data_IF_621285824455
#
_entry.id   IF_621285824455
#
_cell.length_a   1.000
_cell.length_b   1.000
_cell.length_c   1.000
_cell.angle_alpha   90.00
_cell.angle_beta   90.00
_cell.angle_gamma   90.00
#
_symmetry.space_group_name_H-M   'P 1'
#
loop_
_entity.id
_entity.type
_entity.pdbx_description
1 polymer ?
#
# COMPACT_ATOMS: atom_id res chain seq x y z
N UNK A 1 -11.79 74.66 -14.56
CA UNK A 1 -12.94 74.33 -13.46
C UNK A 1 -12.97 73.20 -13.63
N UNK A 2 -12.04 72.38 -12.31
CA UNK A 2 -12.07 70.96 -12.17
C UNK A 2 -12.95 70.24 -11.47
N UNK A 3 -14.05 68.91 -11.80
CA UNK A 3 -14.54 68.70 -11.24
C UNK A 3 -14.37 67.95 -10.28
N UNK A 4 -14.31 67.85 -9.02
CA UNK A 4 -13.82 67.34 -8.37
C UNK A 4 -14.75 65.45 -7.75
N UNK A 5 -14.34 64.90 -8.55
CA UNK A 5 -14.73 63.63 -8.61
C UNK A 5 -14.73 62.85 -7.09
N UNK A 6 -15.94 62.95 -6.48
CA UNK A 6 -15.85 62.54 -4.78
C UNK A 6 -15.83 60.63 -4.85
N UNK A 7 -14.69 60.63 -4.89
CA UNK A 7 -14.19 58.54 -4.34
C UNK A 7 -15.33 58.38 -3.29
N UNK A 8 -16.60 57.82 -3.67
CA UNK A 8 -16.68 57.02 -2.13
C UNK A 8 -16.27 55.53 -1.67
N UNK A 9 -15.01 56.03 -1.02
CA UNK A 9 -14.18 54.74 -0.05
C UNK A 9 -15.31 54.51 0.48
N UNK A 10 -15.92 52.85 0.07
CA UNK A 10 -16.61 52.15 1.08
C UNK A 10 -15.32 51.09 1.30
N UNK A 11 -14.90 51.53 2.77
CA UNK A 11 -13.82 50.75 3.06
C UNK A 11 -14.05 49.30 3.50
N UNK A 12 -12.96 48.03 3.70
CA UNK A 12 -13.57 46.65 4.06
C UNK A 12 -14.09 47.36 5.65
N UNK A 13 -14.95 46.21 5.88
CA UNK A 13 -15.21 46.54 7.36
C UNK A 13 -14.63 45.76 8.70
N UNK A 14 -14.16 46.00 9.77
CA UNK A 14 -13.57 44.82 9.96
C UNK A 14 -14.72 43.30 10.25
N UNK A 15 -15.65 43.78 10.51
CA UNK A 15 -16.69 42.36 10.94
C UNK A 15 -16.81 41.40 9.36
N UNK A 16 -16.57 41.91 8.15
CA UNK A 16 -16.45 41.69 6.76
C UNK A 16 -14.71 40.48 7.25
N UNK A 17 -13.92 41.19 7.58
CA UNK A 17 -12.72 40.46 7.48
C UNK A 17 -12.81 39.14 9.01
N UNK A 18 -13.54 39.40 9.88
CA UNK A 18 -13.20 38.23 10.58
C UNK A 18 -14.29 37.52 10.17
N UNK A 19 -15.32 37.52 9.64
CA UNK A 19 -16.58 36.67 9.26
C UNK A 19 -15.70 35.74 7.70
N UNK A 20 -14.61 36.39 6.93
CA UNK A 20 -13.80 35.42 6.09
C UNK A 20 -12.67 34.56 7.08
N UNK A 21 -12.18 35.52 7.69
CA UNK A 21 -10.54 34.38 8.95
C UNK A 21 -11.37 33.45 9.35
N UNK A 22 -12.89 33.34 9.81
CA UNK A 22 -13.47 32.92 10.53
C UNK A 22 -14.06 31.38 9.63
N UNK A 23 -14.46 31.61 8.50
CA UNK A 23 -14.59 30.39 7.26
C UNK A 23 -13.42 30.19 6.92
N UNK A 24 -12.52 30.77 6.50
CA UNK A 24 -10.53 30.05 6.14
C UNK A 24 -10.06 29.70 7.12
N UNK A 25 -10.26 29.57 8.45
CA UNK A 25 -9.70 28.85 9.75
C UNK A 25 -10.24 27.47 9.84
N UNK A 26 -11.64 27.31 9.76
CA UNK A 26 -12.92 26.41 9.62
C UNK A 26 -12.02 25.44 8.24
N UNK A 27 -12.37 25.98 7.31
CA UNK A 27 -11.39 24.84 5.93
C UNK A 27 -10.37 24.44 6.29
N UNK A 28 -8.97 25.51 6.77
CA UNK A 28 -7.82 25.33 7.13
C UNK A 28 -7.97 24.22 7.95
N UNK A 29 -8.60 23.74 9.08
CA UNK A 29 -8.84 22.89 10.18
C UNK A 29 -9.13 21.27 9.14
N UNK A 30 -10.23 21.33 8.63
CA UNK A 30 -10.90 20.10 7.79
C UNK A 30 -9.67 19.59 6.74
N UNK A 31 -8.84 20.68 6.00
CA UNK A 31 -7.91 20.13 5.34
C UNK A 31 -6.52 19.64 5.75
N UNK A 32 -6.13 19.87 6.85
CA UNK A 32 -4.89 19.40 7.71
C UNK A 32 -5.59 18.12 8.31
N UNK A 33 -6.84 17.99 8.77
CA UNK A 33 -7.10 16.63 9.33
C UNK A 33 -7.38 15.53 8.04
N UNK A 34 -7.98 16.25 6.64
CA UNK A 34 -8.53 15.27 5.92
C UNK A 34 -7.02 14.99 4.65
N UNK A 35 -6.10 15.97 4.25
CA UNK A 35 -5.01 15.65 3.53
C UNK A 35 -4.35 14.63 3.67
N UNK A 36 -3.84 14.34 5.13
CA UNK A 36 -3.03 13.43 5.32
C UNK A 36 -3.85 11.85 5.73
N UNK A 37 -4.51 11.86 5.88
CA UNK A 37 -5.87 10.57 5.76
C UNK A 37 -5.91 10.01 4.75
N UNK A 38 -6.18 11.15 3.47
CA UNK A 38 -6.35 10.58 1.81
C UNK A 38 -4.87 10.42 1.61
N UNK A 39 -3.95 10.63 1.70
CA UNK A 39 -2.67 10.63 1.29
C UNK A 39 -2.32 9.30 1.55
N UNK A 40 -2.65 8.45 3.25
CA UNK A 40 -2.46 7.25 3.69
C UNK A 40 -3.17 6.09 2.93
N UNK A 41 -4.46 6.45 2.50
CA UNK A 41 -5.13 5.53 1.58
C UNK A 41 -4.73 5.44 0.60
N UNK A 42 -4.12 6.31 -0.15
CA UNK A 42 -3.93 6.53 -1.95
C UNK A 42 -2.86 5.51 -1.41
N UNK A 43 -1.67 5.40 -0.76
CA UNK A 43 -0.42 4.54 -0.30
C UNK A 43 -1.02 3.35 0.07
N UNK A 44 -1.87 2.88 1.23
CA UNK A 44 -1.95 1.73 1.25
C UNK A 44 -3.11 0.77 0.21
N UNK A 45 -4.03 1.27 -0.48
CA UNK A 45 -4.34 0.70 -1.75
C UNK A 45 -3.43 0.60 -3.05
N UNK A 46 -2.44 1.40 -3.33
CA UNK A 46 -1.29 1.11 -3.99
C UNK A 46 -0.35 -0.55 -3.62
N UNK A 47 -0.28 -0.25 -1.78
CA UNK A 47 0.69 -1.44 -1.50
C UNK A 47 -0.55 -2.70 -1.74
N UNK A 48 -1.06 -2.41 -1.77
CA UNK A 48 -2.23 -3.95 -1.70
C UNK A 48 -2.49 -4.14 -3.26
N UNK A 49 -2.59 -3.22 -4.38
CA UNK A 49 -2.38 -3.82 -5.39
C UNK A 49 -1.61 -4.23 -5.68
N UNK A 50 0.28 -3.49 -4.98
CA UNK A 50 1.20 -4.65 -5.38
C UNK A 50 1.36 -6.30 -5.04
N UNK A 51 0.53 -5.98 -3.52
CA UNK A 51 0.48 -7.29 -3.34
C UNK A 51 -0.45 -8.35 -4.21
N UNK A 52 -1.27 -8.04 -4.56
CA UNK A 52 -2.61 -8.83 -5.53
C UNK A 52 -1.56 -9.28 -6.17
N UNK A 53 -1.12 -7.96 -7.34
CA UNK A 53 0.01 -8.53 -8.04
C UNK A 53 0.82 -9.30 -8.25
N UNK A 54 1.45 -9.54 -7.02
CA UNK A 54 2.73 -9.85 -7.21
C UNK A 54 2.06 -11.46 -6.24
N UNK A 55 1.06 -11.51 -6.09
CA UNK A 55 0.29 -12.91 -5.69
C UNK A 55 -0.07 -13.58 -6.66
N UNK A 56 -0.74 -12.88 -7.69
CA UNK A 56 -0.97 -13.52 -8.97
C UNK A 56 0.18 -13.39 -9.82
N UNK A 57 1.20 -13.16 -10.23
CA UNK A 57 2.39 -13.75 -10.36
C UNK A 57 3.00 -14.95 -10.11
N UNK A 58 3.14 -15.08 -8.79
CA UNK A 58 3.34 -16.50 -8.08
C UNK A 58 2.48 -17.73 -8.18
N UNK A 59 0.79 -17.07 -8.01
CA UNK A 59 0.32 -18.13 -8.45
C UNK A 59 0.33 -18.78 -9.66
N UNK A 60 0.36 -17.66 -10.44
CA UNK A 60 1.14 -18.06 -12.25
C UNK A 60 1.99 -19.17 -12.31
N UNK A 61 2.92 -18.71 -11.22
CA UNK A 61 4.55 -19.71 -11.48
C UNK A 61 3.72 -20.97 -11.26
N UNK A 62 2.82 -21.10 -9.53
CA UNK A 62 2.59 -22.19 -9.17
C UNK A 62 1.90 -22.96 -10.57
N UNK A 63 1.19 -22.36 -10.76
CA UNK A 63 -0.07 -23.30 -12.43
C UNK A 63 1.18 -23.99 -13.62
N UNK A 64 1.86 -22.98 -14.29
CA UNK A 64 2.89 -23.43 -14.75
C UNK A 64 4.06 -24.11 -14.50
N UNK A 65 4.51 -24.57 -13.45
CA UNK A 65 5.12 -25.33 -12.67
C UNK A 65 4.55 -26.37 -11.90
N UNK A 66 3.35 -27.39 -12.45
CA UNK A 66 2.55 -28.51 -11.47
C UNK A 66 2.46 -28.53 -9.91
N UNK A 67 2.36 -27.34 -9.48
CA UNK A 67 2.29 -26.95 -8.20
C UNK A 67 3.88 -26.33 -7.62
N UNK A 68 4.53 -26.84 -8.30
CA UNK A 68 5.77 -26.20 -7.65
C UNK A 68 6.17 -24.63 -7.36
N UNK A 69 6.20 -24.74 -5.54
CA UNK A 69 6.00 -23.35 -5.21
C UNK A 69 7.22 -22.36 -5.68
N UNK A 70 7.32 -20.73 -5.53
CA UNK A 70 8.41 -20.41 -6.47
C UNK A 70 9.46 -19.82 -4.70
N UNK A 71 10.69 -20.13 -4.84
CA UNK A 71 11.74 -19.96 -3.78
C UNK A 71 12.17 -18.80 -3.70
N UNK A 72 12.06 -18.00 -5.01
CA UNK A 72 13.14 -16.63 -5.38
C UNK A 72 12.06 -15.63 -5.96
N UNK A 73 11.68 -14.30 -5.08
CA UNK A 73 11.26 -13.01 -6.14
C UNK A 73 12.73 -12.15 -6.40
N UNK A 74 12.78 -11.55 -7.49
CA UNK A 74 13.96 -10.78 -8.11
C UNK A 74 12.77 -9.24 -8.32
N UNK A 75 13.08 -8.39 -7.97
CA UNK A 75 12.55 -7.12 -8.72
C UNK A 75 13.43 -6.22 -9.31
N UNK A 76 13.46 -6.11 -10.94
CA UNK A 76 13.81 -5.22 -11.37
C UNK A 76 13.36 -4.14 -12.06
N UNK A 77 13.72 -2.81 -11.62
CA UNK A 77 12.47 -1.57 -11.93
C UNK A 77 11.00 -1.68 -11.50
N UNK A 78 9.90 -2.37 -12.43
CA UNK A 78 8.94 -3.08 -11.89
C UNK A 78 8.69 -4.09 -11.92
N UNK A 79 9.42 -4.94 -12.44
CA UNK A 79 9.18 -6.23 -12.87
C UNK A 79 10.00 -6.58 -11.99
N UNK A 80 8.64 -8.13 -11.26
CA UNK A 80 8.79 -9.17 -10.15
C UNK A 80 9.08 -10.44 -11.00
N UNK A 81 10.56 -10.65 -10.64
CA UNK A 81 10.01 -12.14 -11.77
C UNK A 81 10.46 -13.40 -10.36
N UNK A 82 9.17 -13.92 -10.48
CA UNK A 82 9.23 -15.54 -9.40
C UNK A 82 9.95 -16.67 -10.30
N UNK A 83 11.21 -17.07 -9.39
CA UNK A 83 11.45 -18.38 -9.77
C UNK A 83 11.88 -19.38 -9.33
N UNK A 84 12.10 -20.89 -9.12
CA UNK A 84 12.05 -21.69 -8.12
C UNK A 84 13.17 -22.66 -8.56
N UNK A 85 12.99 -24.16 -8.11
CA UNK A 85 13.95 -25.18 -8.27
C UNK A 85 14.48 -24.97 -10.13
N UNK A 86 15.13 -25.75 -10.21
CA UNK A 86 16.04 -26.18 -11.64
C UNK A 86 15.20 -27.15 -12.59
N UNK A 87 14.88 -26.08 -13.59
CA UNK A 87 13.76 -27.28 -14.31
C UNK A 87 12.12 -26.34 -14.45
N UNK A 88 12.10 -24.85 -13.20
CA UNK A 88 11.36 -24.22 -13.12
C UNK A 88 11.17 -23.35 -14.37
N UNK A 89 9.83 -23.21 -15.11
CA UNK A 89 9.86 -21.80 -15.82
C UNK A 89 9.25 -20.65 -14.85
N UNK A 90 9.90 -19.36 -15.18
CA UNK A 90 10.24 -17.68 -14.64
C UNK A 90 8.94 -17.21 -14.81
N UNK A 91 7.76 -16.94 -13.47
CA UNK A 91 6.88 -16.04 -14.04
C UNK A 91 7.14 -14.59 -13.84
N UNK A 92 6.49 -13.52 -14.43
CA UNK A 92 6.52 -12.39 -14.30
C UNK A 92 5.56 -11.40 -14.04
N UNK A 93 5.60 -10.95 -12.86
CA UNK A 93 4.40 -10.15 -12.15
C UNK A 93 4.78 -8.17 -12.52
N UNK A 94 4.45 -7.23 -12.16
CA UNK A 94 4.53 -6.11 -12.57
C UNK A 94 3.95 -5.55 -10.88
N UNK A 95 4.90 -4.24 -9.86
CA UNK A 95 4.66 -3.77 -9.38
C UNK A 95 4.89 -2.33 -9.53
N UNK A 96 4.67 -1.25 -8.53
CA UNK A 96 4.91 0.09 -8.54
C UNK A 96 6.54 0.20 -8.49
N UNK A 97 6.99 1.26 -8.89
CA UNK A 97 8.71 1.35 -8.48
C UNK A 97 8.89 1.79 -7.07
N UNK A 98 9.99 1.09 -6.55
CA UNK A 98 10.48 1.38 -5.25
C UNK A 98 9.47 0.28 -4.48
N UNK A 99 8.41 -0.28 -4.92
CA UNK A 99 7.73 -1.60 -4.00
C UNK A 99 9.38 -2.75 -4.19
N UNK A 100 9.66 -3.61 -2.84
CA UNK A 100 10.44 -4.61 -3.29
C UNK A 100 9.48 -5.59 -2.64
N UNK A 101 10.21 -6.50 -3.33
CA UNK A 101 9.03 -8.42 -3.40
C UNK A 101 9.87 -9.04 -3.08
N UNK A 102 9.81 -10.26 -2.10
CA UNK A 102 10.50 -11.38 -1.86
C UNK A 102 9.55 -12.73 -1.48
N UNK A 103 10.17 -13.85 -1.60
CA UNK A 103 9.42 -15.02 -1.72
C UNK A 103 9.98 -15.28 0.20
N UNK A 104 9.01 -15.86 1.01
CA UNK A 104 9.46 -16.59 2.40
C UNK A 104 8.94 -17.49 2.38
N UNK A 105 9.65 -18.96 3.25
CA UNK A 105 9.00 -20.10 3.42
C UNK A 105 9.45 -20.08 4.74
N UNK A 106 8.46 -19.82 5.71
CA UNK A 106 8.69 -20.20 7.16
C UNK A 106 8.78 -21.54 7.47
N UNK A 107 8.85 -21.66 8.34
CA UNK A 107 9.31 -23.46 8.62
C UNK A 107 7.89 -24.05 8.77
N UNK A 108 7.57 -25.23 8.51
CA UNK A 108 6.32 -25.73 8.73
C UNK A 108 6.32 -25.55 10.63
N UNK A 109 5.03 -25.07 10.92
CA UNK A 109 4.71 -25.32 12.29
C UNK A 109 5.01 -23.45 12.62
N UNK A 110 5.22 -22.84 11.96
CA UNK A 110 4.83 -21.46 12.29
C UNK A 110 3.23 -21.14 12.96
N UNK A 111 3.12 -20.42 14.00
CA UNK A 111 1.82 -19.96 13.96
C UNK A 111 2.48 -18.20 14.44
N UNK A 112 2.30 -17.68 13.80
CA UNK A 112 2.65 -15.85 13.81
C UNK A 112 2.42 -14.73 13.42
N UNK A 113 2.65 -13.91 13.45
CA UNK A 113 2.05 -12.46 12.41
C UNK A 113 3.36 -12.83 11.64
N UNK A 114 2.89 -12.61 10.10
CA UNK A 114 3.42 -12.14 9.30
C UNK A 114 4.28 -11.20 9.17
N UNK A 115 6.03 -11.11 9.61
CA UNK A 115 6.55 -9.92 9.05
C UNK A 115 6.95 -9.10 7.63
N UNK A 116 6.45 -7.82 7.57
CA UNK A 116 6.85 -7.64 6.52
C UNK A 116 7.52 -5.94 6.57
N UNK A 117 7.83 -5.42 6.31
CA UNK A 117 9.08 -4.12 6.37
C UNK A 117 7.77 -2.73 5.27
N UNK A 118 7.64 -1.71 5.79
CA UNK A 118 7.10 -0.88 5.13
C UNK A 118 7.51 -1.09 3.68
N UNK A 119 6.65 -0.64 2.85
CA UNK A 119 7.14 -1.01 0.87
C UNK A 119 8.00 -1.99 0.83
N UNK A 120 7.26 -3.01 1.15
CA UNK A 120 7.61 -4.63 1.34
C UNK A 120 6.43 -5.16 0.98
N UNK A 121 6.70 -6.47 -0.47
CA UNK A 121 5.27 -7.29 -0.44
C UNK A 121 6.45 -9.07 -0.04
N UNK A 122 5.49 -9.33 0.69
CA UNK A 122 6.12 -10.87 1.15
C UNK A 122 5.55 -11.81 0.50
N UNK A 123 5.68 -12.49 -0.44
CA UNK A 123 5.02 -13.73 -0.80
C UNK A 123 5.16 -14.89 -0.15
N UNK A 124 4.54 -15.47 0.69
CA UNK A 124 4.14 -16.65 1.63
C UNK A 124 3.90 -17.89 1.06
N UNK A 125 5.26 -19.10 1.23
CA UNK A 125 4.72 -20.07 0.47
C UNK A 125 4.54 -20.90 1.95
N UNK A 126 3.67 -22.23 1.22
CA UNK A 126 3.69 -23.51 2.48
C UNK A 126 3.13 -22.82 3.51
N UNK A 127 2.25 -21.46 3.71
CA UNK A 127 1.52 -21.12 4.63
C UNK A 127 0.33 -20.40 4.28
N UNK A 128 -0.68 -20.27 4.53
CA UNK A 128 -1.73 -19.14 4.83
C UNK A 128 -2.08 -18.20 5.70
N UNK A 129 -3.38 -17.61 5.91
CA UNK A 129 -3.88 -16.97 6.99
C UNK A 129 -4.99 -17.12 7.63
N UNK A 130 -5.08 -17.34 8.93
CA UNK A 130 -6.38 -17.20 9.30
C UNK A 130 -6.38 -16.00 10.13
N UNK A 131 -7.02 -14.93 9.46
CA UNK A 131 -7.06 -13.23 9.87
C UNK A 131 -5.57 -12.88 9.63
N UNK A 132 -5.08 -11.89 10.16
CA UNK A 132 -3.89 -12.14 10.45
C UNK A 132 -2.80 -12.74 10.64
N UNK A 133 -2.76 -13.78 11.36
CA UNK A 133 -1.71 -15.12 12.08
C UNK A 133 -1.51 -15.97 10.66
N UNK A 134 0.04 -16.45 10.44
CA UNK A 134 0.06 -16.90 10.28
C UNK A 134 -0.26 -18.39 10.08
N UNK A 135 -0.46 -19.43 9.25
CA UNK A 135 -1.19 -21.04 9.78
C UNK A 135 -0.44 -21.22 8.52
N UNK A 136 0.42 -22.91 8.45
CA UNK A 136 1.11 -23.56 8.11
C UNK A 136 -0.26 -24.48 7.23
N UNK A 137 -0.15 -24.00 5.60
CA UNK A 137 -1.03 -24.70 4.87
C UNK A 137 -0.10 -24.67 3.35
N UNK A 138 0.13 -26.14 3.36
CA UNK A 138 0.39 -27.52 2.97
C UNK A 138 0.42 -26.99 1.10
N UNK A 139 1.51 -26.42 0.03
CA UNK A 139 1.60 -26.15 -1.11
C UNK A 139 0.39 -24.75 -1.16
N UNK A 140 0.24 -24.12 -0.48
CA UNK A 140 -0.48 -22.75 -0.41
C UNK A 140 0.57 -21.45 -0.78
N UNK A 141 -0.10 -20.71 -1.33
CA UNK A 141 0.77 -19.51 -1.59
C UNK A 141 -0.39 -17.92 -0.84
N UNK A 142 0.18 -17.17 -0.31
CA UNK A 142 -0.09 -15.85 0.27
C UNK A 142 0.63 -14.33 0.08
N UNK A 143 0.11 -13.64 0.27
CA UNK A 143 0.96 -12.53 0.95
C UNK A 143 0.71 -11.49 1.71
N UNK A 144 1.49 -10.91 2.06
CA UNK A 144 1.18 -10.10 3.46
C UNK A 144 2.70 -8.82 3.15
N UNK A 145 2.01 -7.72 4.04
CA UNK A 145 2.08 -6.27 3.65
C UNK A 145 1.79 -5.60 4.70
N UNK A 146 2.41 -4.20 4.75
CA UNK A 146 2.13 -3.22 5.72
C UNK A 146 1.16 -2.38 5.37
N UNK A 147 0.17 -1.79 5.81
CA UNK A 147 -0.52 -0.86 5.77
C UNK A 147 -0.70 0.33 7.09
N UNK A 148 -0.42 1.57 6.60
CA UNK A 148 -0.52 2.56 7.87
C UNK A 148 -1.76 2.27 8.09
N UNK A 149 -1.77 2.62 9.43
CA UNK A 149 -3.08 2.85 10.47
C UNK A 149 -3.18 4.21 10.60
N UNK A 150 -4.44 5.02 11.22
CA UNK A 150 -5.14 5.91 11.30
C UNK A 150 -3.98 6.69 12.86
N UNK A 151 -2.72 5.89 13.14
CA UNK A 151 -1.99 6.62 13.75
C UNK A 151 -0.66 6.75 13.15
N UNK A 152 0.48 6.57 14.13
CA UNK A 152 1.59 6.40 13.23
C UNK A 152 2.29 5.29 13.74
N UNK A 153 1.34 4.11 13.76
CA UNK A 153 1.42 3.05 13.70
C UNK A 153 1.24 2.18 12.31
N UNK A 154 1.51 0.96 11.96
CA UNK A 154 1.59 -0.13 10.89
C UNK A 154 0.98 -1.37 11.45
N UNK A 155 0.18 -2.00 10.15
CA UNK A 155 -0.23 -2.98 10.21
C UNK A 155 -0.32 -4.37 9.34
N UNK A 156 -0.01 -5.16 9.68
CA UNK A 156 0.28 -6.21 8.49
C UNK A 156 -1.26 -7.11 8.08
N UNK A 157 -0.97 -6.83 6.98
CA UNK A 157 -2.29 -7.31 6.34
C UNK A 157 -1.72 -8.24 5.55
N UNK A 158 -2.94 -9.31 4.77
CA UNK A 158 -2.66 -10.56 4.50
C UNK A 158 -3.99 -10.94 3.45
N UNK A 159 -2.91 -10.99 2.35
CA UNK A 159 -4.30 -11.67 1.13
C UNK A 159 -3.73 -12.99 0.42
N UNK A 160 -4.67 -13.55 0.34
CA UNK A 160 -4.63 -15.33 0.02
C UNK A 160 -5.10 -15.80 -1.38
N UNK A 161 -4.70 -16.71 -2.53
CA UNK A 161 -5.17 -17.18 -3.17
C UNK A 161 -6.01 -18.28 -3.14
#
# INVERSE_FOLDING_TARGET
>A
MLKQLKKNSAGFTIIEVLIVLAIAGLIMLIVFLAVPALQRNSRNTAIRNDASSSLSGANEFVTNNNGSLPTTATVSGTDVTFSGASGTTSNVSRVRSGTSVAVQSPAVNVVGTAASTTGSVQVITNNGFNGNTLVYKARAIAASFLVETSGSGTAVQCLES
#
